data_IF_673072694347
#
_entry.id   IF_673072694347
#
_cell.length_a   1.000
_cell.length_b   1.000
_cell.length_c   1.000
_cell.angle_alpha   90.00
_cell.angle_beta   90.00
_cell.angle_gamma   90.00
#
_symmetry.space_group_name_H-M   'P 1'
#
loop_
_entity.id
_entity.type
_entity.pdbx_description
1 polymer ?
#
# COMPACT_ATOMS: atom_id res chain seq x y z
N UNK A 1 -11.42 -8.53 10.29
CA UNK A 1 -10.46 -8.11 10.25
C UNK A 1 -9.95 -6.61 9.46
N UNK A 2 -9.49 -5.84 9.82
CA UNK A 2 -9.38 -4.29 9.24
C UNK A 2 -7.96 -4.40 8.62
N UNK A 3 -8.09 -4.54 7.04
CA UNK A 3 -7.24 -3.89 6.53
C UNK A 3 -6.34 -2.16 6.68
N UNK A 4 -5.42 -1.75 6.95
CA UNK A 4 -4.95 -0.65 7.47
C UNK A 4 -4.44 -0.16 6.13
N UNK A 5 -5.17 0.42 5.10
CA UNK A 5 -4.64 0.81 3.89
C UNK A 5 -4.90 2.33 4.08
N UNK A 6 -4.01 3.42 3.31
CA UNK A 6 -4.02 4.59 3.40
C UNK A 6 -5.18 5.65 2.82
N UNK A 7 -5.48 6.27 3.35
CA UNK A 7 -6.53 7.31 2.96
C UNK A 7 -6.73 7.74 1.48
N UNK A 8 -5.17 8.21 1.39
CA UNK A 8 -4.94 9.05 0.38
C UNK A 8 -3.66 8.89 0.13
N UNK A 9 -3.07 8.16 -0.56
CA UNK A 9 -1.39 7.78 -1.29
C UNK A 9 -0.77 8.81 -2.07
N UNK A 10 0.12 9.15 -2.50
CA UNK A 10 0.91 9.64 -3.43
C UNK A 10 0.31 8.98 -4.81
N UNK A 11 -0.17 9.53 -5.85
CA UNK A 11 -0.37 9.03 -7.02
C UNK A 11 1.27 9.03 -7.83
N UNK A 12 1.62 7.89 -8.44
CA UNK A 12 2.84 7.44 -8.73
C UNK A 12 3.22 8.34 -10.31
N UNK A 13 2.08 8.61 -10.79
CA UNK A 13 2.22 9.21 -12.13
C UNK A 13 2.24 10.96 -12.00
N UNK A 14 1.70 11.75 -10.68
CA UNK A 14 1.62 13.23 -10.94
C UNK A 14 1.90 13.28 -9.38
N UNK A 15 2.38 12.87 -8.69
CA UNK A 15 2.86 13.09 -7.22
C UNK A 15 1.66 13.91 -6.44
N UNK A 16 0.70 13.94 -6.94
CA UNK A 16 -1.00 14.68 -6.44
C UNK A 16 -1.65 13.76 -5.24
N UNK A 17 -1.88 14.04 -4.56
CA UNK A 17 -2.33 13.80 -3.20
C UNK A 17 -4.00 13.45 -3.36
N UNK A 18 -4.66 14.11 -4.00
CA UNK A 18 -6.23 14.08 -4.21
C UNK A 18 -7.10 12.57 -4.84
N UNK A 19 -6.49 11.80 -4.05
CA UNK A 19 -6.44 10.63 -4.05
C UNK A 19 -7.76 9.48 -3.82
N UNK A 20 -8.09 8.85 -4.18
CA UNK A 20 -9.64 8.29 -3.59
C UNK A 20 -9.62 6.65 -3.67
N UNK A 21 -10.12 5.89 -2.84
CA UNK A 21 -10.06 4.65 -2.66
C UNK A 21 -11.24 3.87 -3.62
N UNK A 22 -11.22 3.38 -4.67
CA UNK A 22 -11.98 2.43 -5.80
C UNK A 22 -12.53 1.50 -5.23
N UNK A 23 -11.46 0.74 -4.54
CA UNK A 23 -11.46 -1.11 -4.60
C UNK A 23 -10.50 -1.16 -3.37
N UNK A 24 -11.15 -1.92 -2.77
CA UNK A 24 -9.97 -2.60 -1.30
C UNK A 24 -9.22 -3.74 -2.44
N UNK A 25 -9.99 -4.91 -3.37
CA UNK A 25 -9.45 -5.26 -4.16
C UNK A 25 -9.10 -4.95 -5.42
N UNK A 26 -7.75 -4.78 -6.03
CA UNK A 26 -7.90 -4.79 -7.50
C UNK A 26 -7.56 -5.80 -8.23
N UNK A 27 -6.84 -5.99 -9.23
CA UNK A 27 -6.64 -7.31 -10.23
C UNK A 27 -6.32 -8.38 -9.40
N UNK A 28 -5.27 -7.97 -8.48
CA UNK A 28 -4.70 -8.66 -7.48
C UNK A 28 -5.37 -8.76 -6.16
N UNK A 29 -5.41 -9.73 -4.89
CA UNK A 29 -5.92 -9.43 -3.67
C UNK A 29 -4.79 -9.15 -3.17
N UNK A 30 -3.45 -8.89 -3.14
CA UNK A 30 -2.17 -8.00 -2.54
C UNK A 30 -2.51 -6.73 -3.07
N UNK A 31 -3.63 -6.37 -3.82
CA UNK A 31 -3.30 -4.84 -4.01
C UNK A 31 -4.71 -4.40 -3.37
N UNK A 32 -4.80 -2.47 -3.72
CA UNK A 32 -6.25 -1.85 -3.82
C UNK A 32 -5.93 -1.03 -4.40
N UNK A 33 -7.00 -0.51 -5.51
CA UNK A 33 -7.25 0.47 -6.19
C UNK A 33 -7.59 1.63 -5.89
N UNK A 34 -6.73 2.78 -6.43
CA UNK A 34 -7.10 3.95 -6.63
C UNK A 34 -7.35 4.89 -7.39
N UNK A 35 -7.88 5.72 -7.34
CA UNK A 35 -8.11 6.92 -8.52
C UNK A 35 -7.72 8.21 -7.92
N UNK A 36 -6.76 8.92 -8.86
CA UNK A 36 -6.04 10.32 -8.78
C UNK A 36 -7.18 11.04 -9.68
N UNK A 37 -7.50 12.21 -8.92
CA UNK A 37 -8.61 13.49 -9.19
C UNK A 37 -7.46 14.44 -10.48
N UNK A 38 -6.48 14.38 -9.74
CA UNK A 38 -5.44 15.57 -10.69
C UNK A 38 -5.07 14.91 -12.05
N UNK A 39 -4.49 13.57 -12.39
CA UNK A 39 -4.15 13.24 -13.13
C UNK A 39 -5.20 12.41 -13.95
N UNK A 40 -6.44 12.02 -13.61
CA UNK A 40 -7.00 11.38 -13.78
C UNK A 40 -6.88 9.87 -14.48
N UNK A 41 -6.21 9.25 -13.55
CA UNK A 41 -6.08 7.97 -13.60
C UNK A 41 -6.02 6.94 -12.67
N UNK A 42 -6.15 5.73 -12.74
CA UNK A 42 -6.68 5.04 -11.67
C UNK A 42 -4.88 4.18 -11.55
N UNK A 43 -4.44 3.97 -9.89
CA UNK A 43 -3.30 2.91 -10.04
C UNK A 43 -3.42 1.56 -8.94
N UNK A 44 -2.93 0.94 -8.84
CA UNK A 44 -2.70 -0.03 -7.51
C UNK A 44 -1.25 0.27 -6.91
N UNK A 45 -1.73 -0.04 -5.72
CA UNK A 45 -1.21 -0.05 -4.50
C UNK A 45 -0.90 -1.38 -3.77
N UNK A 46 0.12 -1.43 -3.21
CA UNK A 46 0.70 -3.35 -2.78
C UNK A 46 0.22 -3.13 -1.37
N UNK A 47 -0.40 -4.02 -0.71
CA UNK A 47 -0.67 -4.36 0.46
C UNK A 47 0.39 -4.79 1.09
N UNK A 48 1.52 -4.04 1.98
CA UNK A 48 2.35 -4.78 2.67
C UNK A 48 1.77 -4.92 4.42
N UNK A 49 2.22 -5.87 4.48
CA UNK A 49 2.15 -6.09 6.06
C UNK A 49 3.67 -5.55 6.85
N UNK A 50 3.59 -4.48 7.45
CA UNK A 50 4.96 -4.10 8.10
C UNK A 50 5.38 -5.77 9.22
N UNK A 51 5.82 -6.54 8.85
CA UNK A 51 6.28 -7.26 9.41
C UNK A 51 7.44 -6.78 10.12
N UNK A 52 6.91 -6.11 11.79
CA UNK A 52 7.58 -5.90 12.77
C UNK A 52 9.06 -6.98 12.85
N UNK A 53 9.91 -6.79 12.16
CA UNK A 53 11.52 -7.88 12.02
C UNK A 53 11.93 -7.66 13.61
N UNK A 54 11.65 -8.57 14.93
CA UNK A 54 12.28 -9.00 15.78
C UNK A 54 13.26 -9.03 15.24
N UNK A 55 14.30 -8.41 15.82
CA UNK A 55 15.97 -8.74 15.42
C UNK A 55 16.00 -10.27 16.59
N UNK A 56 16.74 -11.10 14.93
CA UNK A 56 17.00 -12.43 15.44
C UNK A 56 18.31 -12.30 16.42
N UNK A 57 18.79 -12.46 17.73
CA UNK A 57 19.67 -12.59 18.41
C UNK A 57 20.39 -14.27 17.99
N UNK A 58 21.21 -13.53 17.04
CA UNK A 58 22.65 -15.06 16.61
C UNK A 58 22.98 -14.98 18.12
N UNK A 59 22.79 -15.94 18.94
CA UNK A 59 23.99 -16.62 19.75
C UNK A 59 24.91 -17.54 19.28
N UNK A 60 26.14 -17.02 19.00
CA UNK A 60 27.26 -17.65 18.73
C UNK A 60 27.36 -18.77 19.77
N UNK A 61 27.23 -20.36 19.82
CA UNK A 61 27.89 -20.94 20.30
C UNK A 61 28.99 -21.21 19.89
N UNK A 62 29.92 -21.17 21.02
CA UNK A 62 31.67 -20.84 20.80
C UNK A 62 32.49 -22.48 20.49
#
# INVERSE_FOLDING_TARGET
MSERLPSAPPCPFCEGRETELLSVFGAHASVSTYWCRDCRSPFEMLKWKSTTETPVRLVRDG
#
